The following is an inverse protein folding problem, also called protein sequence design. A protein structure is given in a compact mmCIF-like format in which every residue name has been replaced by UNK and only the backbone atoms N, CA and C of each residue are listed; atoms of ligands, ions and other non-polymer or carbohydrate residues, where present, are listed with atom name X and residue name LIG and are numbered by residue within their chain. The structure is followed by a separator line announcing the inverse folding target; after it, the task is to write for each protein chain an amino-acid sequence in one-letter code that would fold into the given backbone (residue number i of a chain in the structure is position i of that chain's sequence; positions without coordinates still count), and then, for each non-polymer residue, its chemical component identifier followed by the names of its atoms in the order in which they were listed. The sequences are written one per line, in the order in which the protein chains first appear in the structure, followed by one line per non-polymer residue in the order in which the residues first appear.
data_IF_290501072274
#
_entry.id   IF_290501072274
#
_cell.length_a   1.000
_cell.length_b   1.000
_cell.length_c   1.000
_cell.angle_alpha   90.00
_cell.angle_beta   90.00
_cell.angle_gamma   90.00
#
_symmetry.space_group_name_H-M   'P 1'
#
loop_
_entity.id
_entity.type
_entity.pdbx_description
1 polymer ?
#
# COMPACT_ATOMS: atom_id res chain seq x y z
N UNK A 1 7.56 -19.72 0.43
CA UNK A 1 6.20 -18.90 -0.51
C UNK A 1 5.93 -19.58 -1.65
N UNK A 2 5.00 -19.70 -1.68
CA UNK A 2 3.85 -20.51 -3.15
C UNK A 2 3.00 -19.45 -4.18
N UNK A 3 3.05 -18.46 -3.80
CA UNK A 3 2.09 -17.83 -4.23
C UNK A 3 2.76 -16.24 -4.37
N UNK A 4 2.75 -15.48 -5.55
CA UNK A 4 3.44 -14.31 -6.02
C UNK A 4 3.21 -13.15 -4.94
N UNK A 5 1.79 -13.63 -4.42
CA UNK A 5 1.45 -12.40 -3.11
C UNK A 5 2.65 -12.52 -1.78
N UNK A 6 3.06 -13.61 -1.61
CA UNK A 6 4.08 -13.99 -0.72
C UNK A 6 5.21 -13.23 -0.90
N UNK A 7 5.71 -12.58 -2.03
CA UNK A 7 6.45 -11.77 -2.57
C UNK A 7 6.70 -10.91 -1.68
N UNK A 8 5.53 -10.02 -1.54
CA UNK A 8 5.01 -8.43 -1.04
C UNK A 8 5.04 -8.84 0.36
N UNK A 9 4.18 -9.65 1.07
CA UNK A 9 4.79 -10.52 2.46
C UNK A 9 5.81 -10.46 3.17
N UNK A 10 6.59 -11.09 2.35
CA UNK A 10 7.75 -11.21 2.69
C UNK A 10 8.63 -10.22 2.79
N UNK A 11 8.57 -8.97 1.16
CA UNK A 11 9.22 -7.99 1.56
C UNK A 11 8.88 -7.05 2.43
N UNK A 12 7.42 -7.00 2.68
CA UNK A 12 7.15 -6.13 3.94
C UNK A 12 7.80 -6.49 5.08
N UNK A 13 7.97 -7.64 5.49
CA UNK A 13 8.75 -8.04 6.77
C UNK A 13 10.12 -7.80 6.89
N UNK A 14 10.23 -8.12 5.98
CA UNK A 14 12.16 -7.73 5.87
C UNK A 14 12.77 -6.25 5.98
N UNK A 15 11.26 -5.60 5.40
CA UNK A 15 11.48 -4.31 5.79
C UNK A 15 11.35 -3.48 7.29
N UNK A 16 10.83 -4.93 8.07
CA UNK A 16 10.48 -4.38 9.26
C UNK A 16 9.40 -3.44 9.66
N UNK A 17 8.43 -3.35 8.34
CA UNK A 17 7.25 -2.78 8.86
C UNK A 17 6.31 -3.19 9.58
N UNK A 18 6.04 -3.14 11.13
CA UNK A 18 5.49 -4.16 11.87
C UNK A 18 3.90 -3.83 12.06
N UNK A 19 3.23 -3.06 11.09
CA UNK A 19 2.03 -2.79 11.17
C UNK A 19 1.70 -2.64 9.53
N UNK A 20 0.36 -3.22 9.35
CA UNK A 20 -0.16 -2.56 8.66
C UNK A 20 -1.45 -2.32 8.13
N UNK A 21 -1.79 -1.36 7.87
CA UNK A 21 -3.50 -0.42 7.94
C UNK A 21 -3.69 -0.94 6.91
N UNK A 22 -5.43 -1.82 6.62
CA UNK A 22 -5.88 -2.38 5.64
C UNK A 22 -7.32 -2.83 5.69
N UNK A 23 -7.76 -2.05 4.74
CA UNK A 23 -9.31 -1.88 4.48
C UNK A 23 -9.39 -3.40 3.17
N UNK A 24 -10.64 -3.82 3.86
CA UNK A 24 -10.81 -5.62 3.20
C UNK A 24 -11.63 -5.10 2.23
N UNK A 25 -11.04 -5.84 0.79
CA UNK A 25 -11.48 -5.71 -0.19
C UNK A 25 -11.03 -7.10 -1.15
N UNK A 26 -11.92 -7.02 -2.22
CA UNK A 26 -11.22 -8.40 -3.09
C UNK A 26 -9.71 -8.15 -4.06
N UNK A 27 -9.33 -6.77 -3.95
CA UNK A 27 -8.24 -6.28 -4.59
C UNK A 27 -7.22 -6.56 -3.49
N UNK A 28 -7.23 -6.98 -2.10
CA UNK A 28 -6.36 -7.17 -1.47
C UNK A 28 -6.39 -8.79 -1.31
N UNK A 29 -7.28 -9.90 -1.57
CA UNK A 29 -7.03 -10.58 -0.90
C UNK A 29 -5.98 -11.93 -1.28
N UNK A 30 -5.12 -11.61 -2.31
CA UNK A 30 -4.04 -12.40 -2.01
C UNK A 30 -2.98 -11.79 -1.16
N UNK A 31 -2.89 -10.64 -0.83
CA UNK A 31 -1.80 -10.19 0.01
C UNK A 31 -2.21 -10.20 1.42
N UNK A 32 -3.38 -9.86 1.96
CA UNK A 32 -4.20 -10.48 2.62
C UNK A 32 -4.04 -12.33 3.54
N UNK A 33 -4.12 -13.24 2.45
CA UNK A 33 -4.29 -14.22 2.70
C UNK A 33 -2.77 -14.39 2.76
N UNK A 34 -1.84 -13.71 2.18
CA UNK A 34 -0.13 -14.50 2.62
C UNK A 34 0.03 -13.25 3.84
N UNK A 35 -0.04 -12.55 4.63
CA UNK A 35 0.03 -12.04 6.17
C UNK A 35 -0.60 -12.89 6.75
N UNK A 36 -1.54 -13.04 6.36
CA UNK A 36 -2.67 -14.25 7.43
C UNK A 36 -1.58 -15.74 7.80
N UNK A 37 -1.95 -16.16 6.55
CA UNK A 37 -1.26 -17.76 6.52
C UNK A 37 0.05 -18.07 6.08
N UNK A 38 0.63 -17.11 5.66
CA UNK A 38 2.07 -17.64 5.42
C UNK A 38 3.27 -16.77 6.62
N UNK A 39 2.82 -15.41 7.05
CA UNK A 39 3.21 -14.92 7.87
C UNK A 39 2.90 -14.79 9.29
N UNK A 40 1.49 -15.38 9.44
CA UNK A 40 0.85 -15.60 10.70
C UNK A 40 0.29 -14.61 11.06
N UNK A 41 0.34 -13.15 10.49
CA UNK A 41 -0.29 -12.30 11.00
C UNK A 41 0.32 -11.29 12.57
N UNK A 42 1.64 -11.54 12.15
CA UNK A 42 2.39 -11.37 13.36
C UNK A 42 3.96 -10.01 13.03
N UNK A 43 4.09 -10.44 11.92
CA UNK A 43 5.19 -9.19 11.15
C UNK A 43 4.94 -9.19 9.66
N UNK A 44 4.15 -8.37 9.10
CA UNK A 44 3.96 -7.42 9.93
C UNK A 44 2.47 -7.93 10.28
N UNK A 45 2.15 -6.70 11.52
CA UNK A 45 0.73 -7.40 12.30
C UNK A 45 -0.43 -6.46 11.24
N UNK A 46 -1.17 -6.90 10.64
CA UNK A 46 -2.96 -6.52 10.13
C UNK A 46 -3.94 -5.54 11.30
N UNK A 47 -3.93 -4.11 10.51
CA UNK A 47 -4.41 -3.86 11.32
C UNK A 47 -5.98 -3.26 10.80
N UNK A 48 -7.20 -4.28 10.69
CA UNK A 48 -8.50 -3.83 9.86
C UNK A 48 -8.82 -2.60 10.57
N UNK A 49 -9.01 -1.79 9.06
CA UNK A 49 -9.80 -0.56 9.18
C UNK A 49 -11.20 -0.81 8.38
N UNK A 50 -12.07 0.18 8.79
CA UNK A 50 -13.18 0.07 8.05
C UNK A 50 -13.64 1.68 6.75
N UNK A 51 -12.57 1.98 6.54
CA UNK A 51 -12.42 3.30 5.80
C UNK A 51 -11.19 3.32 5.33
N UNK A 52 -10.65 4.01 4.34
CA UNK A 52 -8.98 4.19 4.17
C UNK A 52 -8.72 5.42 4.80
N UNK A 53 -9.36 6.47 4.86
CA UNK A 53 -9.05 7.67 5.18
C UNK A 53 -8.77 7.36 7.27
N UNK A 54 -9.53 6.59 7.70
CA UNK A 54 -9.00 5.72 9.51
C UNK A 54 -7.26 4.99 9.35
N UNK A 55 -7.00 4.41 7.86
CA UNK A 55 -6.04 3.48 7.54
C UNK A 55 -4.95 4.28 7.50
N UNK A 56 -4.84 5.46 6.61
CA UNK A 56 -3.73 6.23 6.36
C UNK A 56 -3.95 7.38 7.65
N UNK A 57 -5.00 7.55 8.50
CA UNK A 57 -4.37 8.79 9.82
C UNK A 57 -3.99 7.97 10.67
N UNK A 58 -4.16 6.53 10.89
CA UNK A 58 -3.84 5.91 11.74
C UNK A 58 -2.16 5.72 11.57
N UNK A 59 -1.92 5.20 10.55
CA UNK A 59 -0.82 5.59 10.09
C UNK A 59 0.52 6.51 10.17
N UNK A 60 -0.38 7.84 10.05
CA UNK A 60 -0.46 9.04 10.37
C UNK A 60 0.18 9.20 11.77
N UNK A 61 -0.67 9.21 12.26
CA UNK A 61 -0.38 8.86 14.28
C UNK A 61 0.41 8.00 14.51
N UNK A 62 0.51 6.84 13.76
CA UNK A 62 2.00 5.81 14.55
C UNK A 62 3.18 6.90 13.67
N UNK A 63 3.57 7.31 12.47
CA UNK A 63 4.74 7.87 12.42
C UNK A 63 5.08 9.03 12.96
N UNK A 64 4.23 9.62 13.28
CA UNK A 64 4.50 10.91 13.99
C UNK A 64 5.08 10.53 15.87
N UNK A 65 4.45 9.57 16.19
CA UNK A 65 5.15 8.67 17.38
C UNK A 65 6.50 8.46 17.64
N UNK A 66 6.35 7.35 16.75
CA UNK A 66 7.29 6.72 16.49
C UNK A 66 8.66 6.89 15.29
N UNK A 67 8.49 7.63 14.51
CA UNK A 67 9.30 8.32 13.45
C UNK A 67 9.46 6.55 13.02
N UNK A 68 9.22 5.63 12.93
CA UNK A 68 8.59 4.62 12.12
C UNK A 68 8.10 4.30 11.02
N UNK A 69 8.08 4.50 9.60
CA UNK A 69 6.95 3.81 8.47
C UNK A 69 5.83 2.68 8.99
N UNK A 70 4.63 2.96 8.69
CA UNK A 70 3.99 2.09 8.81
C UNK A 70 3.35 1.72 7.25
N UNK A 71 2.98 0.32 7.10
CA UNK A 71 2.31 0.16 5.73
C UNK A 71 0.88 0.60 5.72
N UNK A 72 0.32 0.83 4.78
CA UNK A 72 -1.13 1.01 4.62
C UNK A 72 -1.58 0.33 2.94
N UNK A 73 -2.97 -0.42 3.42
CA UNK A 73 -3.25 -0.77 2.01
C UNK A 73 -4.44 -0.32 1.44
N UNK A 74 -5.08 0.09 0.31
CA UNK A 74 -6.16 0.80 0.16
C UNK A 74 -6.82 -0.03 -1.27
N UNK A 75 -7.76 0.24 -0.92
CA UNK A 75 -8.84 -0.36 -2.11
C UNK A 75 -8.33 0.40 -3.82
N UNK A 76 -8.57 -0.56 -4.23
CA UNK A 76 -8.60 0.30 -5.75
C UNK A 76 -9.77 1.29 -6.45
N UNK A 77 -8.88 1.93 -7.18
CA UNK A 77 -9.16 3.67 -7.43
C UNK A 77 -9.72 4.11 -6.14
N UNK A 78 -11.25 3.68 -5.79
CA UNK A 78 -11.79 4.44 -4.66
C UNK A 78 -11.05 4.72 -3.43
N UNK A 79 -10.29 3.49 -2.69
CA UNK A 79 -9.61 3.67 -1.74
C UNK A 79 -8.44 5.05 -1.70
N UNK A 80 -7.87 4.75 -2.80
CA UNK A 80 -6.96 6.02 -2.83
C UNK A 80 -7.48 7.33 -3.24
N UNK A 81 -9.07 7.51 -3.48
CA UNK A 81 -9.25 8.65 -3.74
C UNK A 81 -10.01 9.00 -2.31
N UNK A 82 -10.55 7.76 -1.72
CA UNK A 82 -10.84 8.56 0.35
C UNK A 82 -10.06 9.11 0.64
N UNK A 83 -8.70 8.22 0.67
CA UNK A 83 -7.59 8.21 1.28
C UNK A 83 -6.57 10.00 0.97
N UNK A 84 -7.08 10.48 0.06
CA UNK A 84 -6.01 11.36 -0.74
C UNK A 84 -5.86 12.67 0.06
N UNK A 85 -7.23 13.29 0.91
CA UNK A 85 -6.60 14.27 2.20
C UNK A 85 -5.98 13.53 3.05
N UNK A 86 -5.95 12.47 3.82
CA UNK A 86 -5.18 12.11 5.28
C UNK A 86 -3.76 12.08 4.49
N UNK A 87 -3.43 11.27 3.00
CA UNK A 87 -2.20 11.54 2.70
C UNK A 87 -1.33 12.69 2.29
N UNK A 88 -2.28 13.63 1.90
CA UNK A 88 -2.07 15.07 2.08
C UNK A 88 -1.56 15.73 3.59
N UNK A 89 -2.63 15.31 4.51
CA UNK A 89 -2.09 15.85 6.00
C UNK A 89 -0.73 15.07 6.15
N UNK A 90 -0.41 13.77 6.06
CA UNK A 90 0.87 13.05 6.36
C UNK A 90 1.79 13.93 5.69
N UNK A 91 1.73 13.91 4.37
CA UNK A 91 3.00 15.15 3.31
C UNK A 91 3.23 16.23 4.44
N UNK A 92 2.23 17.02 4.53
CA UNK A 92 2.21 17.94 5.66
C UNK A 92 3.16 18.43 6.66
N UNK A 93 2.63 16.79 7.11
CA UNK A 93 3.37 16.42 8.56
C UNK A 93 4.61 15.65 8.70
N UNK A 94 5.40 15.32 7.29
CA UNK A 94 6.42 14.80 7.17
C UNK A 94 6.25 13.74 7.44
N UNK A 95 5.18 12.92 7.87
CA UNK A 95 5.46 11.60 8.37
C UNK A 95 5.27 10.40 7.43
N UNK A 96 6.76 9.64 7.43
CA UNK A 96 6.63 8.34 6.43
C UNK A 96 5.65 7.07 6.27
N UNK A 97 5.25 7.06 5.22
CA UNK A 97 4.46 5.86 5.01
C UNK A 97 4.76 4.93 3.33
N UNK A 98 4.47 3.69 3.60
CA UNK A 98 4.06 2.70 2.28
C UNK A 98 2.86 2.72 1.68
N UNK A 99 2.52 3.18 0.90
CA UNK A 99 1.45 3.34 0.53
C UNK A 99 1.17 2.02 -0.56
N UNK A 100 0.28 1.19 -0.59
CA UNK A 100 -0.13 0.10 -1.32
C UNK A 100 -1.60 0.63 -2.02
N UNK A 101 -1.35 1.35 -3.40
CA UNK A 101 -2.56 1.19 -3.94
C UNK A 101 -2.46 -0.20 -4.92
N UNK A 102 -3.88 -0.30 -5.30
CA UNK A 102 -4.03 -1.85 -6.16
C UNK A 102 -4.80 -1.15 -7.75
N UNK A 103 -4.92 -1.84 -8.58
CA UNK A 103 -5.21 -1.84 -9.68
C UNK A 103 -6.11 -3.19 -10.09
N UNK A 104 -6.68 -3.26 -11.23
CA UNK A 104 -7.18 -4.46 -12.03
C UNK A 104 -6.05 -5.17 -12.60
N UNK A 105 -6.17 -6.33 -13.49
CA UNK A 105 -5.53 -6.56 -13.83
C UNK A 105 -4.94 -5.61 -15.03
N UNK A 106 -3.11 -5.68 -15.41
CA UNK A 106 -2.50 -5.07 -16.55
C UNK A 106 -3.30 -5.75 -17.82
N UNK A 107 -3.26 -7.36 -17.64
CA UNK A 107 -3.67 -8.10 -18.93
C UNK A 107 -4.88 -8.03 -19.15
N UNK A 108 -5.37 -6.83 -20.41
CA UNK A 108 -6.76 -6.88 -20.60
C UNK A 108 -7.61 -8.48 -20.80
N UNK A 109 -7.20 -9.43 -20.86
CA UNK A 109 -7.42 -10.77 -21.38
C UNK A 109 -8.01 -11.07 -19.95
N UNK A 110 -7.29 -10.61 -18.66
CA UNK A 110 -7.56 -11.70 -17.42
C UNK A 110 -8.69 -10.89 -16.87
N UNK A 111 -8.85 -9.25 -17.18
CA UNK A 111 -9.68 -8.37 -16.93
C UNK A 111 -11.27 -8.76 -17.07
N UNK A 112 -12.21 -9.20 -15.57
CA UNK A 112 -13.50 -9.06 -16.04
C UNK A 112 -14.22 -8.01 -16.21
N UNK A 113 -15.20 -7.92 -17.24
CA UNK A 113 -15.67 -7.07 -17.66
C UNK A 113 -16.88 -6.26 -17.13
N UNK A 114 -17.07 -6.97 -15.96
CA UNK A 114 -18.51 -6.52 -15.10
C UNK A 114 -17.74 -5.76 -13.86
N UNK A 115 -17.01 -6.01 -13.47
CA UNK A 115 -16.06 -4.92 -12.16
C UNK A 115 -14.70 -4.65 -12.63
N UNK A 116 -14.29 -4.91 -12.88
CA UNK A 116 -12.39 -4.63 -13.32
C UNK A 116 -12.39 -2.94 -13.66
N UNK A 117 -13.63 -2.80 -14.27
CA UNK A 117 -13.35 -1.18 -14.99
C UNK A 117 -13.67 -0.51 -14.07
N UNK A 118 -14.69 -0.45 -13.05
CA UNK A 118 -14.44 -0.04 -11.87
C UNK A 118 -12.97 0.24 -10.96
N UNK A 119 -12.39 -0.52 -11.35
CA UNK A 119 -10.84 -0.81 -10.33
C UNK A 119 -10.07 -0.82 -11.18
N UNK A 120 -9.98 -0.26 -11.91
CA UNK A 120 -9.16 0.07 -13.02
C UNK A 120 -8.50 1.21 -13.41
N UNK A 121 -7.27 2.46 -13.14
CA UNK A 121 -6.80 3.44 -13.51
C UNK A 121 -5.70 3.05 -14.12
N UNK A 122 -5.69 3.78 -15.17
CA UNK A 122 -4.25 4.13 -16.22
C UNK A 122 -3.17 4.04 -15.65
N UNK A 123 -2.89 5.11 -14.85
CA UNK A 123 -1.81 5.35 -13.86
C UNK A 123 -2.41 5.87 -12.46
N UNK A 124 -2.25 4.87 -11.45
CA UNK A 124 -3.31 5.33 -10.26
C UNK A 124 -2.63 5.90 -9.52
N UNK A 125 -0.75 6.27 -8.94
CA UNK A 125 -0.54 7.18 -8.77
C UNK A 125 -0.55 8.87 -9.04
N UNK A 126 -0.70 9.40 -10.26
CA UNK A 126 -1.17 10.43 -10.78
C UNK A 126 -2.48 10.99 -9.64
N UNK A 127 -3.12 10.02 -9.30
CA UNK A 127 -4.09 10.37 -7.88
C UNK A 127 -3.66 11.64 -6.99
N UNK A 128 -2.52 10.98 -6.28
CA UNK A 128 -1.81 11.31 -5.19
C UNK A 128 -0.16 12.45 -5.67
N UNK A 129 0.18 11.85 -6.70
CA UNK A 129 1.84 12.28 -7.08
C UNK A 129 2.08 13.64 -6.62
N UNK A 130 1.19 14.55 -6.06
CA UNK A 130 1.69 15.99 -5.80
C UNK A 130 2.09 15.83 -4.16
N UNK A 131 1.38 15.05 -3.40
CA UNK A 131 1.77 15.15 -2.27
C UNK A 131 1.95 13.86 -2.13
N UNK A 132 2.68 13.12 -2.52
CA UNK A 132 3.90 12.12 -2.37
C UNK A 132 5.39 12.19 -2.87
N UNK A 133 6.24 11.71 -2.02
CA UNK A 133 7.51 11.85 -2.70
C UNK A 133 8.20 10.75 -4.13
N UNK A 134 7.14 9.65 -4.16
CA UNK A 134 7.41 8.78 -5.24
C UNK A 134 6.38 8.22 -5.56
N UNK A 135 6.28 7.71 -6.61
CA UNK A 135 5.22 6.31 -7.35
C UNK A 135 5.53 5.40 -8.13
N UNK A 136 5.19 4.25 -8.43
CA UNK A 136 6.01 3.20 -8.97
C UNK A 136 4.19 2.06 -9.30
N UNK A 137 4.34 1.73 -10.78
CA UNK A 137 3.73 0.87 -10.60
C UNK A 137 3.81 -0.59 -11.70
N UNK A 138 5.14 -1.38 -10.48
CA UNK A 138 5.62 -2.62 -11.48
C UNK A 138 4.65 -3.45 -11.80
N UNK A 139 5.31 -3.72 -13.09
CA UNK A 139 3.96 -4.51 -13.88
C UNK A 139 4.17 -6.24 -13.63
N UNK A 140 5.45 -6.40 -13.61
CA UNK A 140 5.94 -7.96 -13.32
C UNK A 140 6.45 -8.06 -11.73
N UNK A 141 6.07 -9.52 -11.20
CA UNK A 141 6.21 -9.87 -9.88
C UNK A 141 8.24 -9.70 -9.81
N UNK A 142 8.68 -9.71 -10.52
CA UNK A 142 10.21 -9.35 -10.19
C UNK A 142 10.56 -8.08 -10.03
N UNK A 143 9.94 -6.93 -10.50
CA UNK A 143 9.87 -5.75 -10.39
C UNK A 143 9.66 -5.38 -9.27
N UNK A 144 8.70 -5.64 -8.25
CA UNK A 144 8.13 -5.32 -6.99
C UNK A 144 8.72 -5.26 -6.09
N UNK A 145 9.96 -6.31 -5.70
CA UNK A 145 10.95 -6.32 -4.81
C UNK A 145 11.27 -4.39 -4.88
N UNK A 146 12.44 -4.40 -6.19
CA UNK A 146 12.70 -3.58 -6.23
C UNK A 146 12.37 -2.16 -6.07
N UNK A 147 10.94 -1.98 -6.52
CA UNK A 147 10.07 -0.88 -6.40
C UNK A 147 9.58 -0.32 -5.25
N UNK A 148 9.40 -1.53 -4.26
CA UNK A 148 8.93 -1.44 -3.02
C UNK A 148 10.23 -0.93 -2.11
N UNK A 149 11.37 -1.56 -1.76
CA UNK A 149 12.45 -1.26 -1.66
C UNK A 149 12.68 0.33 -2.06
N UNK A 150 13.14 0.42 -3.01
CA UNK A 150 13.01 2.26 -3.21
C UNK A 150 12.12 2.87 -2.75
N UNK A 151 10.55 2.25 -2.61
CA UNK A 151 9.78 3.40 -2.63
C UNK A 151 9.86 3.47 -0.67
N UNK A 152 9.97 2.87 -0.25
CA UNK A 152 10.70 3.00 1.69
C UNK A 152 11.59 3.50 1.04
N UNK A 153 12.87 3.57 1.12
CA UNK A 153 13.99 4.14 1.27
C UNK A 153 14.01 6.13 0.72
N UNK A 154 12.83 6.02 -0.10
CA UNK A 154 12.77 7.36 -0.29
C UNK A 154 11.44 7.93 0.93
N UNK A 155 10.32 7.27 1.34
CA UNK A 155 9.86 7.71 2.08
C UNK A 155 10.25 7.88 3.54
N UNK A 156 11.21 7.39 3.52
CA UNK A 156 12.53 7.12 5.08
C UNK A 156 13.60 8.37 5.31
N UNK A 157 13.89 8.43 4.00
CA UNK A 157 14.79 9.62 3.37
C UNK A 157 14.42 11.05 4.14
N UNK A 158 15.19 11.93 4.75
CA UNK A 158 14.74 13.26 5.04
C UNK A 158 15.00 14.33 3.11
N UNK A 159 13.41 15.10 3.56
CA UNK A 159 12.86 14.86 4.42
C UNK A 159 11.54 13.60 4.45
N UNK A 160 11.47 13.14 5.54
CA UNK A 160 10.65 12.27 5.58
C UNK A 160 9.51 12.39 5.30
N UNK A 161 8.46 11.66 4.20
CA UNK A 161 7.12 11.45 3.88
C UNK A 161 6.53 10.78 3.60
N UNK A 162 4.62 10.02 2.73
CA UNK A 162 4.45 9.00 1.98
C UNK A 162 4.87 8.92 0.72
#
# INVERSE_FOLDING_TARGET
MKWGSDVVAEVTRRLNLKYIALVPGASYRGFHDSIVNYLGNSNPQMVICLHEEHAVSIADGYGKVTEEPMAVALHANVGLMHAAMPIFNAWCDRTPMVIFGATGPVDAHRRRPWIDWIHTALVQGNQVRDYVKWDDQPYTLADVPDSFIRGYRIAITEPMAP
#
